data_IF_966510328446
#
_entry.id   IF_966510328446
#
_cell.length_a   1.000
_cell.length_b   1.000
_cell.length_c   1.000
_cell.angle_alpha   90.00
_cell.angle_beta   90.00
_cell.angle_gamma   90.00
#
_symmetry.space_group_name_H-M   'P 1'
#
loop_
_entity.id
_entity.type
_entity.pdbx_description
1 polymer ?
#
# COMPACT_ATOMS: atom_id res chain seq x y z
N UNK A 1 -0.22 0.78 -89.78
CA UNK A 1 0.42 1.58 -89.18
C UNK A 1 -0.35 2.78 -88.42
N UNK A 2 -0.81 3.03 -87.27
CA UNK A 2 -1.43 3.77 -86.50
C UNK A 2 -0.91 4.05 -85.46
N UNK A 3 -0.31 5.16 -85.44
CA UNK A 3 0.48 5.76 -84.32
C UNK A 3 0.10 5.35 -82.70
N UNK A 4 0.85 5.35 -81.95
CA UNK A 4 -0.05 5.15 -80.33
C UNK A 4 0.48 6.66 -79.70
N UNK A 5 -0.55 7.14 -79.78
CA UNK A 5 -1.07 8.97 -79.25
C UNK A 5 -0.56 8.66 -77.87
N UNK A 6 0.85 8.90 -77.65
CA UNK A 6 1.87 9.07 -76.27
C UNK A 6 0.90 10.13 -75.17
N UNK A 7 -0.50 9.97 -74.62
CA UNK A 7 -1.20 10.91 -73.63
C UNK A 7 -0.21 11.48 -72.59
N UNK A 8 1.08 12.90 -72.77
CA UNK A 8 1.45 13.44 -71.78
C UNK A 8 0.44 13.64 -70.69
N UNK A 9 0.63 13.02 -69.70
CA UNK A 9 -0.11 13.52 -67.94
C UNK A 9 0.73 14.72 -68.02
N UNK A 10 0.01 15.77 -67.76
CA UNK A 10 0.80 17.18 -67.05
C UNK A 10 1.22 16.62 -65.90
N UNK A 11 2.57 17.49 -65.39
CA UNK A 11 3.07 17.37 -63.70
C UNK A 11 1.77 17.73 -63.12
N UNK A 12 0.92 18.26 -63.04
CA UNK A 12 0.09 18.30 -62.36
C UNK A 12 -0.66 17.65 -61.47
N UNK A 13 -1.26 16.61 -62.70
CA UNK A 13 -1.85 15.43 -62.62
C UNK A 13 -1.26 14.30 -61.84
N UNK A 14 0.00 13.98 -61.96
CA UNK A 14 1.35 13.50 -61.48
C UNK A 14 1.01 13.37 -59.92
N UNK A 15 1.09 14.90 -59.54
CA UNK A 15 0.83 15.45 -57.96
C UNK A 15 -0.39 15.21 -57.28
N UNK A 16 -1.41 15.40 -58.32
CA UNK A 16 -2.76 14.77 -57.69
C UNK A 16 -2.92 13.74 -57.55
N UNK A 17 -2.25 13.22 -58.56
CA UNK A 17 -2.88 11.16 -58.10
C UNK A 17 -1.89 10.71 -57.43
N UNK A 18 -0.84 11.54 -57.16
CA UNK A 18 0.54 10.68 -55.89
C UNK A 18 0.01 11.06 -54.98
N UNK A 19 -0.64 12.43 -54.77
CA UNK A 19 -0.84 13.13 -52.87
C UNK A 19 -2.32 11.95 -53.05
N UNK A 20 -3.16 11.89 -53.70
CA UNK A 20 -4.62 11.12 -53.59
C UNK A 20 -4.08 10.31 -53.12
N UNK A 21 -3.02 8.96 -53.66
CA UNK A 21 -2.41 7.74 -53.31
C UNK A 21 -1.97 7.93 -52.15
N UNK A 22 -1.06 8.71 -51.51
CA UNK A 22 -0.58 8.86 -50.54
C UNK A 22 -1.57 9.02 -49.39
N UNK A 23 -2.20 9.98 -49.45
CA UNK A 23 -3.65 9.97 -48.21
C UNK A 23 -4.22 8.83 -48.04
N UNK A 24 -4.73 8.38 -49.10
CA UNK A 24 -5.72 6.95 -49.09
C UNK A 24 -4.86 5.99 -48.32
N UNK A 25 -3.10 5.85 -48.63
CA UNK A 25 -2.00 5.03 -47.74
C UNK A 25 -2.51 5.58 -46.32
N UNK A 26 -1.89 7.01 -46.25
CA UNK A 26 -1.88 7.62 -44.84
C UNK A 26 -3.27 7.13 -44.13
N UNK A 27 -4.72 7.20 -44.73
CA UNK A 27 -6.04 6.60 -44.33
C UNK A 27 -5.93 5.24 -43.49
N UNK A 28 -5.61 4.27 -44.71
CA UNK A 28 -5.11 2.78 -44.62
C UNK A 28 -4.98 2.47 -43.57
N UNK A 29 -3.49 3.04 -43.30
CA UNK A 29 -1.99 3.06 -42.26
C UNK A 29 -2.68 3.56 -40.93
N UNK A 30 -3.50 4.67 -40.98
CA UNK A 30 -4.08 5.24 -39.61
C UNK A 30 -5.34 4.59 -39.20
N UNK A 31 -5.84 3.36 -40.30
CA UNK A 31 -6.79 2.38 -40.12
C UNK A 31 -6.37 1.02 -39.49
N UNK A 32 -5.52 0.81 -39.80
CA UNK A 32 -4.38 -0.11 -39.06
C UNK A 32 -3.79 -0.27 -37.51
N UNK A 33 -3.81 1.07 -37.47
CA UNK A 33 -3.47 1.30 -36.13
C UNK A 33 -4.52 1.64 -35.11
N UNK A 34 -5.69 2.42 -36.05
CA UNK A 34 -6.70 2.43 -35.06
C UNK A 34 -8.15 1.26 -35.02
N UNK A 35 -7.91 0.03 -35.74
CA UNK A 35 -9.08 -1.01 -35.80
C UNK A 35 -7.99 -1.91 -35.43
N UNK A 36 -7.92 -2.70 -34.38
CA UNK A 36 -7.78 -3.63 -33.74
C UNK A 36 -9.78 -3.74 -32.84
N UNK A 37 -10.61 -4.29 -33.25
CA UNK A 37 -11.92 -4.86 -32.62
C UNK A 37 -11.52 -6.08 -32.70
N UNK A 38 -10.83 -6.75 -31.65
CA UNK A 38 -10.54 -8.14 -30.94
C UNK A 38 -10.07 -7.56 -30.22
N UNK A 39 -10.85 -7.20 -28.73
CA UNK A 39 -10.54 -7.78 -27.73
C UNK A 39 -10.10 -9.35 -27.38
N UNK A 40 -9.17 -9.42 -26.67
CA UNK A 40 -8.78 -10.90 -26.27
C UNK A 40 -10.22 -11.46 -25.96
N UNK A 41 -10.27 -12.64 -26.31
CA UNK A 41 -11.80 -13.16 -26.03
C UNK A 41 -12.04 -13.56 -24.08
N UNK A 42 -10.73 -14.11 -23.98
CA UNK A 42 -10.37 -13.60 -22.37
C UNK A 42 -11.00 -12.54 -21.40
N UNK A 43 -10.14 -11.62 -21.59
CA UNK A 43 -10.49 -10.32 -21.06
C UNK A 43 -12.09 -9.86 -21.33
N UNK A 44 -12.38 -9.96 -22.19
CA UNK A 44 -14.44 -9.84 -22.23
C UNK A 44 -15.03 -10.91 -21.35
N UNK A 45 -14.07 -12.05 -21.41
CA UNK A 45 -14.80 -12.77 -20.48
C UNK A 45 -14.36 -12.80 -19.14
N UNK A 46 -13.69 -12.02 -18.86
CA UNK A 46 -13.07 -11.58 -17.31
C UNK A 46 -14.04 -10.71 -16.95
N UNK A 47 -14.35 -9.46 -18.11
CA UNK A 47 -14.75 -8.41 -17.55
C UNK A 47 -16.34 -8.67 -17.58
N UNK A 48 -16.81 -9.34 -18.52
CA UNK A 48 -18.49 -10.06 -18.78
C UNK A 48 -18.36 -10.99 -16.94
N UNK A 49 -17.52 -11.75 -16.60
CA UNK A 49 -17.14 -12.16 -15.24
C UNK A 49 -17.78 -11.54 -14.07
N UNK A 50 -16.55 -10.75 -14.04
CA UNK A 50 -16.70 -9.68 -13.25
C UNK A 50 -18.28 -8.81 -12.81
N UNK A 51 -19.04 -8.70 -14.11
CA UNK A 51 -19.29 -7.60 -14.29
C UNK A 51 -20.98 -8.40 -13.37
N UNK A 52 -20.81 -10.04 -14.18
CA UNK A 52 -21.75 -10.77 -13.56
C UNK A 52 -21.67 -11.33 -11.49
N UNK A 53 -20.88 -11.34 -11.46
CA UNK A 53 -20.14 -11.23 -10.35
C UNK A 53 -20.73 -10.10 -9.13
N UNK A 54 -20.32 -9.05 -10.07
CA UNK A 54 -20.88 -7.72 -9.02
C UNK A 54 -22.62 -7.35 -9.32
N UNK A 55 -23.15 -8.10 -10.25
CA UNK A 55 -24.62 -7.87 -10.51
C UNK A 55 -25.13 -8.83 -9.32
N UNK A 56 -24.79 -10.09 -8.79
CA UNK A 56 -25.00 -10.94 -7.91
C UNK A 56 -24.43 -10.70 -7.02
N UNK A 57 -23.72 -9.76 -6.65
CA UNK A 57 -23.22 -9.15 -5.42
C UNK A 57 -24.18 -8.04 -4.69
N UNK A 58 -24.21 -7.53 -5.80
CA UNK A 58 -25.57 -6.09 -5.54
C UNK A 58 -26.64 -6.33 -5.26
N UNK A 59 -27.51 -7.60 -5.98
CA UNK A 59 -28.57 -8.26 -5.59
C UNK A 59 -28.51 -8.78 -4.19
N UNK A 60 -27.50 -9.43 -4.30
CA UNK A 60 -27.30 -10.41 -2.75
C UNK A 60 -27.24 -9.11 -1.75
N UNK A 61 -26.61 -7.96 -1.74
CA UNK A 61 -26.66 -6.51 -0.92
C UNK A 61 -28.28 -5.90 -0.51
N UNK A 62 -28.50 -6.01 -1.91
CA UNK A 62 -30.05 -5.41 -1.85
C UNK A 62 -31.09 -6.54 -0.82
N UNK A 63 -30.82 -8.07 -1.16
CA UNK A 63 -31.85 -9.11 -0.32
C UNK A 63 -31.35 -9.17 0.97
N UNK A 64 -30.05 -8.96 1.62
CA UNK A 64 -29.35 -8.67 2.58
C UNK A 64 -29.76 -7.25 3.18
N UNK A 65 -31.50 -7.02 3.93
CA UNK A 65 -32.04 -6.40 5.08
C UNK A 65 -31.35 -6.41 6.02
N UNK A 66 -30.28 -5.67 5.96
CA UNK A 66 -29.47 -5.13 7.60
C UNK A 66 -30.59 -4.60 8.48
N UNK A 67 -30.85 -5.96 9.12
CA UNK A 67 -31.89 -5.70 10.35
C UNK A 67 -30.72 -6.10 11.71
N UNK A 68 -29.52 -6.35 11.25
CA UNK A 68 -28.69 -6.77 12.35
C UNK A 68 -28.09 -5.58 12.92
N UNK A 69 -28.63 -4.64 13.59
CA UNK A 69 -27.69 -3.62 13.91
C UNK A 69 -26.48 -4.25 15.20
N UNK A 70 -25.76 -4.12 15.38
CA UNK A 70 -24.95 -4.44 16.40
C UNK A 70 -25.22 -4.00 17.80
N UNK A 71 -25.53 -5.38 18.94
CA UNK A 71 -26.07 -5.47 19.84
C UNK A 71 -25.76 -4.39 20.44
N UNK A 72 -26.25 -2.78 20.89
CA UNK A 72 -25.80 -1.59 21.71
C UNK A 72 -24.86 -2.20 22.87
N UNK A 73 -24.10 -2.02 23.16
CA UNK A 73 -23.22 -2.10 24.45
C UNK A 73 -23.95 -1.70 25.22
N UNK A 74 -24.19 -2.65 26.53
CA UNK A 74 -25.24 -2.10 27.24
C UNK A 74 -24.70 -0.75 27.90
N UNK A 75 -25.53 0.60 28.34
CA UNK A 75 -25.11 1.42 28.71
C UNK A 75 -23.83 0.90 29.99
N UNK A 76 -22.81 1.77 29.82
CA UNK A 76 -21.52 1.51 30.86
C UNK A 76 -22.08 2.18 31.94
N UNK A 77 -22.82 1.02 32.78
CA UNK A 77 -23.15 1.32 33.87
C UNK A 77 -21.89 1.95 34.89
N UNK A 78 -21.61 3.20 34.84
CA UNK A 78 -20.66 3.59 35.95
C UNK A 78 -20.73 3.25 37.56
N UNK A 79 -20.70 2.16 37.60
CA UNK A 79 -20.04 1.34 38.92
C UNK A 79 -19.33 2.53 39.27
N UNK A 80 -19.86 3.55 40.07
CA UNK A 80 -18.72 4.30 40.82
C UNK A 80 -18.21 3.46 42.15
N UNK A 81 -17.31 2.16 41.91
CA UNK A 81 -16.20 2.11 43.43
C UNK A 81 -15.41 3.19 42.64
N UNK A 82 -16.32 3.69 44.01
CA UNK A 82 -15.18 4.64 44.97
C UNK A 82 -13.85 3.91 45.02
N UNK A 83 -12.57 3.34 44.40
CA UNK A 83 -11.89 3.06 45.39
C UNK A 83 -10.88 4.37 44.98
N UNK A 84 -10.47 4.00 46.96
CA UNK A 84 -9.91 5.44 47.35
C UNK A 84 -8.43 5.09 46.51
N UNK A 85 -8.14 4.34 45.94
CA UNK A 85 -6.32 4.07 45.53
C UNK A 85 -6.51 4.42 43.64
N UNK A 86 -8.26 5.05 43.33
CA UNK A 86 -7.78 5.77 41.98
C UNK A 86 -7.34 6.79 42.15
N UNK A 87 -6.40 6.94 41.06
CA UNK A 87 -6.18 8.32 40.54
C UNK A 87 -7.03 9.40 39.98
N UNK A 88 -7.57 10.59 39.80
CA UNK A 88 -7.97 11.25 39.16
C UNK A 88 -7.70 11.87 37.91
N UNK A 89 -8.26 12.57 36.98
CA UNK A 89 -7.63 13.16 35.88
C UNK A 89 -7.25 12.13 34.82
N UNK A 90 -6.17 13.00 34.00
CA UNK A 90 -5.52 12.09 32.74
C UNK A 90 -4.07 12.00 32.80
N UNK A 91 -3.81 11.06 31.73
CA UNK A 91 -2.27 10.92 32.02
C UNK A 91 -1.54 12.01 31.27
N UNK A 92 -0.69 12.46 31.25
CA UNK A 92 0.44 13.58 30.82
C UNK A 92 1.24 12.90 30.12
N UNK A 93 1.23 13.48 28.54
CA UNK A 93 2.30 13.52 27.84
C UNK A 93 3.97 12.63 28.47
N UNK A 94 4.47 13.31 29.54
CA UNK A 94 5.43 12.76 29.87
C UNK A 94 5.19 11.66 30.96
N UNK A 95 3.91 11.61 31.22
CA UNK A 95 4.04 9.62 31.92
C UNK A 95 3.72 8.63 30.57
N UNK A 96 3.38 9.15 29.31
CA UNK A 96 2.88 8.65 28.43
C UNK A 96 4.48 8.27 27.00
N UNK A 97 5.66 8.51 27.73
CA UNK A 97 6.86 8.84 27.02
C UNK A 97 6.77 7.04 26.41
N UNK A 98 7.46 6.56 25.52
CA UNK A 98 8.14 5.79 25.06
C UNK A 98 9.14 5.35 26.18
N UNK A 99 9.19 3.85 25.98
CA UNK A 99 10.30 2.86 26.46
C UNK A 99 11.85 3.50 25.80
N UNK A 100 12.24 4.08 24.66
CA UNK A 100 13.15 4.57 23.97
C UNK A 100 12.79 5.58 22.71
N UNK A 101 13.51 6.58 23.17
CA UNK A 101 13.91 7.83 22.36
C UNK A 101 14.06 7.74 20.81
N UNK A 102 13.60 8.18 19.72
CA UNK A 102 14.22 7.68 18.70
C UNK A 102 15.35 8.25 18.28
N UNK A 103 16.16 7.66 17.95
CA UNK A 103 17.42 8.55 17.36
C UNK A 103 17.21 9.98 16.18
N UNK A 104 18.04 10.61 16.29
CA UNK A 104 17.79 11.76 15.32
C UNK A 104 17.82 10.67 13.61
N UNK A 105 17.00 11.59 12.35
CA UNK A 105 16.37 10.55 11.59
C UNK A 105 17.10 11.65 10.38
N UNK A 106 17.80 11.12 8.98
CA UNK A 106 17.96 12.18 8.26
C UNK A 106 17.18 12.22 7.01
N UNK A 107 16.28 13.07 7.06
CA UNK A 107 15.24 13.07 6.01
C UNK A 107 15.59 12.83 4.33
N UNK A 108 16.44 12.67 4.22
CA UNK A 108 17.79 12.58 2.95
C UNK A 108 17.61 10.87 2.73
N UNK A 109 17.61 9.93 3.84
CA UNK A 109 17.79 8.33 3.64
C UNK A 109 16.63 7.93 3.21
N UNK A 110 17.34 6.97 2.83
CA UNK A 110 16.03 5.97 1.92
C UNK A 110 15.03 5.21 2.68
N UNK A 111 13.83 5.50 2.48
CA UNK A 111 12.40 5.26 3.22
C UNK A 111 12.20 6.36 4.34
N UNK A 112 12.60 7.08 4.51
CA UNK A 112 12.45 8.35 5.36
C UNK A 112 10.83 8.97 5.25
N UNK A 113 10.82 8.93 6.53
CA UNK A 113 9.35 9.65 6.80
C UNK A 113 8.04 8.54 6.46
N UNK A 114 8.17 7.49 6.02
CA UNK A 114 7.71 6.28 5.34
C UNK A 114 7.50 6.55 4.09
N UNK A 115 8.33 7.53 3.03
CA UNK A 115 8.59 7.82 1.91
C UNK A 115 8.69 6.56 0.91
N UNK A 116 8.55 6.65 0.07
CA UNK A 116 8.89 5.50 -1.15
C UNK A 116 10.29 5.19 -1.57
N UNK A 117 11.09 4.14 -0.91
CA UNK A 117 12.04 4.01 -1.76
C UNK A 117 12.56 3.62 -2.93
N UNK A 118 13.00 4.56 -3.64
CA UNK A 118 13.24 4.40 -5.21
C UNK A 118 14.63 4.11 -5.76
N UNK A 119 14.85 3.68 -6.37
CA UNK A 119 16.69 3.11 -6.96
C UNK A 119 16.31 3.04 -8.41
N UNK A 120 16.76 4.25 -9.29
CA UNK A 120 16.61 4.08 -10.54
C UNK A 120 17.50 3.60 -11.24
N UNK A 121 18.81 3.18 -10.93
CA UNK A 121 19.82 2.30 -11.28
C UNK A 121 20.48 0.95 -10.32
N UNK A 122 19.99 0.10 -10.43
CA UNK A 122 20.53 -1.39 -10.11
C UNK A 122 21.48 -2.12 -10.51
N UNK A 123 22.38 -2.43 -9.74
CA UNK A 123 23.48 -3.29 -10.83
C UNK A 123 22.95 -4.28 -11.02
N UNK A 124 22.90 -5.68 -12.00
CA UNK A 124 22.86 -6.71 -12.09
C UNK A 124 23.24 -7.55 -10.75
N UNK A 125 24.13 -7.06 -9.97
CA UNK A 125 24.22 -8.03 -8.53
C UNK A 125 22.93 -7.64 -7.31
N UNK A 126 22.77 -6.64 -7.94
CA UNK A 126 21.68 -5.35 -6.66
C UNK A 126 20.18 -6.15 -7.78
N UNK A 127 19.97 -6.40 -8.49
CA UNK A 127 18.91 -7.00 -9.21
C UNK A 127 18.13 -8.55 -8.28
N UNK A 128 19.50 -8.94 -8.58
CA UNK A 128 19.48 -10.55 -7.98
C UNK A 128 19.60 -10.54 -7.23
N UNK A 129 20.09 -10.24 -5.64
CA UNK A 129 20.06 -9.90 -4.46
C UNK A 129 18.11 -9.26 -4.39
N UNK A 130 17.76 -8.87 -4.60
CA UNK A 130 16.46 -8.30 -4.96
C UNK A 130 15.29 -9.05 -5.17
N UNK A 131 15.32 -9.94 -6.43
CA UNK A 131 14.61 -11.35 -6.75
C UNK A 131 14.81 -12.33 -5.78
N UNK A 132 16.10 -12.47 -5.32
CA UNK A 132 16.42 -13.56 -4.23
C UNK A 132 15.39 -13.08 -2.84
N UNK A 133 15.71 -11.83 -2.14
CA UNK A 133 14.53 -11.55 -1.43
C UNK A 133 13.33 -11.55 -1.23
N UNK A 134 12.73 -11.15 -2.38
CA UNK A 134 11.36 -11.44 -2.99
C UNK A 134 11.00 -12.96 -2.89
N UNK A 135 11.58 -13.80 -3.96
CA UNK A 135 11.56 -15.31 -3.81
C UNK A 135 11.11 -15.95 -2.14
N UNK A 136 12.28 -15.09 -1.66
CA UNK A 136 12.27 -15.89 -0.27
C UNK A 136 11.30 -15.40 1.06
N UNK A 137 11.36 -13.81 0.74
CA UNK A 137 10.23 -13.33 1.85
C UNK A 137 8.73 -12.44 1.34
N UNK A 138 8.21 -12.99 0.00
CA UNK A 138 7.50 -12.15 -0.71
C UNK A 138 7.30 -11.01 -1.03
N UNK A 139 8.49 -10.08 -0.44
CA UNK A 139 8.20 -8.96 -0.50
C UNK A 139 9.52 -8.31 -0.47
N UNK A 140 10.16 -6.98 -0.99
CA UNK A 140 11.60 -6.35 -1.37
C UNK A 140 12.51 -5.63 0.07
N UNK A 141 13.19 -6.90 0.02
CA UNK A 141 13.86 -7.36 1.30
C UNK A 141 15.38 -6.47 1.04
N UNK A 142 15.49 -6.50 -0.14
CA UNK A 142 16.91 -5.71 -0.52
C UNK A 142 16.66 -4.11 -0.18
N UNK A 143 15.14 -3.59 -0.36
CA UNK A 143 14.74 -2.24 0.22
C UNK A 143 14.79 -2.37 1.66
N UNK A 144 14.22 -3.15 2.03
CA UNK A 144 14.05 -2.88 3.82
C UNK A 144 15.28 -3.04 4.49
N UNK A 145 16.44 -3.84 3.84
CA UNK A 145 17.37 -3.70 4.42
C UNK A 145 18.34 -2.41 4.50
N UNK A 146 17.80 -1.70 3.33
CA UNK A 146 18.55 -0.42 3.36
C UNK A 146 17.67 0.62 3.75
N UNK A 147 16.47 0.94 4.54
CA UNK A 147 15.85 1.51 5.20
C UNK A 147 16.14 1.34 6.94
N UNK A 148 16.46 2.40 7.43
CA UNK A 148 16.52 2.67 9.06
C UNK A 148 15.26 1.56 9.81
N UNK A 149 15.92 0.42 10.90
CA UNK A 149 15.51 -0.10 11.63
C UNK A 149 14.29 1.13 12.33
N UNK A 150 15.06 2.34 12.59
CA UNK A 150 14.38 3.57 13.53
C UNK A 150 13.80 4.68 12.80
N UNK A 151 13.20 4.12 11.53
CA UNK A 151 12.60 5.60 10.65
C UNK A 151 11.51 5.94 10.97
N UNK A 152 11.31 7.13 11.24
CA UNK A 152 10.26 8.13 11.31
C UNK A 152 9.11 8.00 10.29
N UNK A 153 7.97 7.57 10.56
CA UNK A 153 6.72 7.97 9.42
C UNK A 153 6.40 9.58 9.30
N UNK A 154 7.13 10.29 9.41
CA UNK A 154 6.44 11.75 9.39
C UNK A 154 5.60 12.19 10.49
N UNK A 155 5.10 13.66 9.74
CA UNK A 155 4.03 14.44 10.83
C UNK A 155 2.83 13.43 10.92
N UNK A 156 2.17 13.68 11.87
CA UNK A 156 0.61 12.85 12.52
C UNK A 156 -0.43 13.17 11.33
N UNK A 157 -0.36 12.39 10.78
CA UNK A 157 -2.09 12.49 9.62
C UNK A 157 -3.50 11.73 10.42
N UNK A 158 -3.12 11.25 11.75
CA UNK A 158 -4.29 10.97 12.33
C UNK A 158 -5.15 12.27 12.50
N UNK A 159 -6.91 12.06 13.02
CA UNK A 159 -7.71 13.19 12.74
C UNK A 159 -7.14 13.35 13.63
N UNK A 160 -7.69 15.17 14.25
CA UNK A 160 -7.27 15.73 15.32
C UNK A 160 -7.42 15.18 16.68
N UNK A 161 -9.17 15.27 16.32
CA UNK A 161 -9.74 13.82 17.76
C UNK A 161 -9.05 12.83 18.18
N UNK A 162 -8.22 12.37 17.46
CA UNK A 162 -7.01 11.17 17.64
C UNK A 162 -5.78 11.58 18.45
N UNK A 163 -5.82 12.73 18.15
CA UNK A 163 -4.35 13.34 18.32
C UNK A 163 -4.34 14.25 19.91
N UNK A 164 -5.59 14.59 19.89
CA UNK A 164 -6.00 15.17 21.15
C UNK A 164 -6.89 14.80 22.28
N UNK A 165 -7.08 13.34 22.26
CA UNK A 165 -7.25 12.00 22.61
C UNK A 165 -6.62 12.31 23.94
N UNK A 166 -7.07 12.27 25.38
CA UNK A 166 -6.58 12.10 26.67
C UNK A 166 -6.91 10.56 26.80
N UNK A 167 -6.64 10.31 27.85
CA UNK A 167 -6.92 8.89 28.69
C UNK A 167 -6.68 9.44 30.32
N UNK A 168 -8.08 8.67 30.58
CA UNK A 168 -8.25 8.52 32.09
C UNK A 168 -7.45 7.68 32.58
N UNK A 169 -7.07 8.37 33.94
CA UNK A 169 -6.15 7.88 35.34
C UNK A 169 -7.35 6.18 35.95
N UNK A 170 -8.77 6.60 35.44
CA UNK A 170 -9.50 5.72 36.07
C UNK A 170 -10.44 4.80 35.40
N UNK A 171 -10.72 3.64 35.21
CA UNK A 171 -9.74 2.65 35.54
C UNK A 171 -8.67 2.93 34.82
N UNK A 172 -7.45 2.76 35.47
CA UNK A 172 -5.79 2.80 34.98
C UNK A 172 -5.85 1.68 33.84
N UNK A 173 -4.73 2.39 32.61
CA UNK A 173 -4.61 1.40 31.29
C UNK A 173 -3.72 0.66 31.96
N UNK A 174 -4.16 -0.57 31.28
CA UNK A 174 -3.77 -1.60 31.86
C UNK A 174 -2.21 -2.20 31.26
N UNK A 175 -1.43 -2.52 31.79
CA UNK A 175 -0.10 -3.14 31.15
C UNK A 175 -0.05 -4.07 30.04
N UNK A 176 0.63 -4.13 29.16
CA UNK A 176 0.65 -5.09 27.82
C UNK A 176 1.92 -5.59 27.52
N UNK A 177 1.64 -7.31 27.25
CA UNK A 177 3.31 -7.99 26.82
C UNK A 177 2.63 -7.94 25.46
N UNK A 178 3.48 -7.62 24.46
CA UNK A 178 3.25 -7.53 23.19
C UNK A 178 3.90 -8.97 22.45
N UNK A 179 3.59 -9.98 22.07
CA UNK A 179 3.56 -11.21 21.58
C UNK A 179 4.29 -11.14 20.16
N UNK A 180 5.02 -11.46 19.57
CA UNK A 180 5.56 -11.13 17.99
C UNK A 180 6.07 -12.84 17.81
N UNK A 181 5.24 -13.98 17.07
CA UNK A 181 5.29 -15.04 16.28
C UNK A 181 6.27 -14.40 14.90
N UNK A 182 7.14 -15.07 14.67
CA UNK A 182 7.83 -15.15 13.68
C UNK A 182 8.33 -16.47 12.72
N UNK A 183 8.39 -16.75 11.42
CA UNK A 183 9.09 -17.73 10.96
C UNK A 183 10.01 -17.61 10.05
N UNK A 184 10.94 -17.37 9.97
CA UNK A 184 12.01 -17.03 8.41
C UNK A 184 11.47 -15.89 8.16
N UNK A 185 11.30 -14.74 9.61
CA UNK A 185 11.29 -13.14 8.78
C UNK A 185 12.61 -12.85 8.60
N UNK A 186 12.67 -11.81 7.97
CA UNK A 186 14.10 -10.98 7.65
C UNK A 186 14.30 -10.11 8.81
N UNK A 187 15.66 -10.74 8.64
CA UNK A 187 16.09 -9.76 10.16
C UNK A 187 15.69 -7.92 10.02
N UNK A 188 15.44 -7.21 9.14
CA UNK A 188 15.34 -6.12 9.17
C UNK A 188 13.83 -5.57 9.27
N UNK A 189 12.80 -6.33 9.03
CA UNK A 189 11.76 -6.15 8.96
C UNK A 189 11.15 -7.05 10.71
N UNK A 190 11.89 -8.00 11.02
CA UNK A 190 11.84 -8.25 12.67
C UNK A 190 11.86 -7.45 13.73
N UNK A 191 13.27 -6.88 13.41
CA UNK A 191 13.76 -5.83 14.46
C UNK A 191 13.40 -4.67 14.31
N UNK A 192 12.49 -4.46 12.99
CA UNK A 192 12.08 -3.00 12.70
C UNK A 192 10.69 -2.72 13.37
N UNK A 193 9.97 -3.94 13.36
CA UNK A 193 8.95 -3.98 13.86
C UNK A 193 9.09 -3.79 15.91
N UNK A 194 9.94 -4.54 16.10
CA UNK A 194 10.90 -4.89 17.76
C UNK A 194 11.09 -2.76 17.82
N UNK A 195 11.72 -2.26 17.43
CA UNK A 195 12.26 -1.44 17.46
C UNK A 195 10.82 -0.11 17.30
N UNK A 196 10.18 -0.45 16.45
CA UNK A 196 8.73 0.23 16.02
C UNK A 196 7.52 0.45 17.93
N UNK A 197 7.76 -0.80 18.43
CA UNK A 197 7.20 -1.08 19.42
C UNK A 197 7.59 -0.10 20.54
N UNK A 198 8.92 -0.25 20.75
CA UNK A 198 9.58 0.80 21.78
C UNK A 198 9.82 2.16 21.25
N UNK A 199 9.76 2.60 20.54
CA UNK A 199 9.20 4.23 20.08
C UNK A 199 8.02 4.43 20.31
N UNK A 200 7.19 3.93 20.44
CA UNK A 200 5.69 4.08 19.93
C UNK A 200 5.01 3.64 21.22
N UNK A 201 5.46 2.82 21.76
CA UNK A 201 4.42 2.17 23.73
C UNK A 201 4.55 2.89 24.67
N UNK A 202 3.96 3.56 25.36
CA UNK A 202 4.70 4.30 26.75
C UNK A 202 4.92 3.37 27.46
N UNK A 203 6.11 3.86 28.22
CA UNK A 203 6.60 2.30 28.84
C UNK A 203 5.84 2.49 30.04
N UNK A 204 5.33 2.95 30.83
CA UNK A 204 4.69 3.10 31.77
C UNK A 204 3.36 1.45 31.66
N UNK A 205 3.10 1.24 29.81
CA UNK A 205 1.94 0.16 29.69
C UNK A 205 2.72 -1.02 29.05
N UNK A 206 3.83 -0.68 28.55
CA UNK A 206 4.66 -2.21 28.06
C UNK A 206 5.69 -2.74 28.62
N UNK A 207 4.86 -3.91 29.22
CA UNK A 207 5.34 -4.76 30.17
C UNK A 207 6.86 -5.70 29.64
N UNK A 208 6.41 -6.15 28.42
CA UNK A 208 6.90 -7.00 27.88
C UNK A 208 7.16 -7.29 26.52
N UNK A 209 8.26 -7.54 25.63
CA UNK A 209 8.39 -7.78 24.27
C UNK A 209 8.72 -9.27 23.66
N UNK A 210 7.51 -10.36 23.86
CA UNK A 210 8.15 -11.76 23.64
C UNK A 210 7.94 -12.12 22.20
N UNK A 211 9.25 -12.52 22.09
CA UNK A 211 9.70 -12.53 20.53
C UNK A 211 9.66 -14.43 20.32
N UNK A 212 8.27 -15.07 19.55
CA UNK A 212 7.99 -16.22 19.88
C UNK A 212 8.53 -16.90 18.41
N UNK A 213 9.55 -17.72 18.09
CA UNK A 213 10.27 -18.04 17.16
C UNK A 213 9.26 -19.60 16.70
N UNK A 214 8.45 -19.34 15.89
CA UNK A 214 7.76 -20.88 15.16
C UNK A 214 8.59 -21.68 14.47
N UNK A 215 9.67 -22.62 14.96
CA UNK A 215 10.77 -23.21 14.25
C UNK A 215 11.04 -22.70 12.78
N UNK A 216 11.73 -21.63 12.84
CA UNK A 216 12.66 -20.57 11.80
C UNK A 216 13.93 -22.25 11.51
N UNK A 217 14.07 -21.93 10.11
CA UNK A 217 15.06 -22.78 9.85
C UNK A 217 16.12 -22.48 9.15
N UNK A 218 16.53 -21.27 9.24
CA UNK A 218 17.66 -20.67 8.94
C UNK A 218 18.84 -21.20 8.11
#
# INVERSE_FOLDING_TARGET
MRLFLRRRMSPLKLVVLGGTLFMVALVVLQRDVGSSPAGDPWFQELVDKGDKVMVMVREAVNNIGFQIGAPQPPPAQEQSTQDANCPAGFYTQAELKPHLERPPQDPGSPGADGKAFQKDHMSPEEEKEKEEGMTRHCFNQFASDRISLSRSLGEDTRPPECVERKFRRCPPLPTTSVIIVFHNEAWSTLLRTVYSVLYTSPAILLKEIILVDDASTA
#
